data_IF_007319546426
#
_entry.id   IF_007319546426
#
_cell.length_a   1.000
_cell.length_b   1.000
_cell.length_c   1.000
_cell.angle_alpha   90.00
_cell.angle_beta   90.00
_cell.angle_gamma   90.00
#
_symmetry.space_group_name_H-M   'P 1'
#
loop_
_entity.id
_entity.type
_entity.pdbx_description
1 polymer ?
#
# COMPACT_ATOMS: atom_id res chain seq x y z
N UNK A 1 -6.83 -3.98 16.58
CA UNK A 1 -7.36 -2.18 16.56
C UNK A 1 -7.35 -2.67 14.97
N UNK A 2 -8.41 -2.37 14.72
CA UNK A 2 -8.48 -2.79 13.01
C UNK A 2 -8.06 -1.31 12.60
N UNK A 3 -6.91 -0.71 11.30
CA UNK A 3 -6.65 0.00 10.88
C UNK A 3 -7.58 0.71 9.74
N UNK A 4 -8.18 1.94 9.99
CA UNK A 4 -8.91 2.59 9.38
C UNK A 4 -8.60 4.06 8.52
N UNK A 5 -7.28 4.23 9.21
CA UNK A 5 -6.53 5.55 8.62
C UNK A 5 -5.30 5.11 8.60
N UNK A 6 -4.25 5.93 7.01
CA UNK A 6 -3.00 5.93 6.51
C UNK A 6 -3.00 7.31 6.89
N UNK A 7 -1.59 7.66 7.86
CA UNK A 7 -1.42 9.03 7.44
C UNK A 7 -0.53 9.50 6.23
N UNK A 8 -0.21 10.59 6.24
CA UNK A 8 0.51 11.24 4.88
C UNK A 8 1.47 11.91 5.64
N UNK A 9 2.56 11.53 5.61
CA UNK A 9 3.56 12.62 5.47
C UNK A 9 3.88 13.77 4.79
N UNK A 10 4.31 13.87 3.25
CA UNK A 10 4.62 14.61 2.69
C UNK A 10 3.64 15.00 1.42
N UNK A 11 3.49 15.69 0.65
CA UNK A 11 2.86 15.96 -0.45
C UNK A 11 3.45 15.26 -2.34
N UNK A 12 2.27 14.43 -2.60
CA UNK A 12 2.92 13.11 -3.75
C UNK A 12 3.25 14.15 -5.13
N UNK A 13 2.93 15.06 -5.26
CA UNK A 13 3.40 15.60 -6.38
C UNK A 13 4.74 16.32 -6.17
N UNK A 14 5.28 16.91 -5.12
CA UNK A 14 6.73 17.67 -4.88
C UNK A 14 7.51 16.01 -4.47
N UNK A 15 7.20 15.06 -4.30
CA UNK A 15 7.78 13.88 -4.06
C UNK A 15 8.10 13.61 -5.80
N UNK A 16 7.22 13.43 -6.42
CA UNK A 16 7.18 12.78 -7.66
C UNK A 16 8.09 14.05 -8.78
N UNK A 17 8.97 15.05 -8.25
CA UNK A 17 8.95 16.17 -8.89
C UNK A 17 10.39 16.49 -8.53
N UNK A 18 11.11 15.70 -7.32
CA UNK A 18 12.60 15.53 -6.98
C UNK A 18 13.22 14.44 -7.66
N UNK A 19 14.71 15.56 -7.63
CA UNK A 19 15.46 15.00 -8.62
C UNK A 19 16.22 13.56 -8.21
N UNK A 20 15.58 12.88 -6.78
CA UNK A 20 16.02 11.65 -6.11
C UNK A 20 14.73 10.82 -6.13
N UNK A 21 14.02 11.03 -6.96
CA UNK A 21 12.95 10.06 -6.80
C UNK A 21 12.88 8.94 -7.99
N UNK A 22 13.01 9.24 -8.74
CA UNK A 22 13.35 8.16 -9.91
C UNK A 22 14.20 7.34 -9.62
N UNK A 23 15.62 7.72 -9.32
CA UNK A 23 16.37 6.45 -8.68
C UNK A 23 16.03 5.60 -7.72
N UNK A 24 15.66 6.43 -6.66
CA UNK A 24 15.70 5.65 -5.30
C UNK A 24 14.16 4.80 -5.46
N UNK A 25 12.98 5.11 -7.06
CA UNK A 25 12.47 3.86 -7.10
C UNK A 25 12.56 2.63 -8.44
N UNK A 26 13.86 3.28 -8.53
CA UNK A 26 14.89 1.97 -9.52
C UNK A 26 15.29 1.15 -8.72
N UNK A 27 15.84 1.87 -6.74
CA UNK A 27 16.27 1.01 -6.45
C UNK A 27 17.91 1.12 -5.87
N UNK A 28 18.44 2.66 -5.91
CA UNK A 28 19.04 3.32 -5.22
C UNK A 28 18.64 4.14 -3.80
N UNK A 29 19.28 3.70 -2.62
CA UNK A 29 19.19 3.65 -1.51
C UNK A 29 19.52 4.69 -0.88
N UNK A 30 20.79 4.97 -1.36
CA UNK A 30 21.24 6.52 -1.35
C UNK A 30 20.26 7.65 -1.60
N UNK A 31 19.64 7.58 -2.99
CA UNK A 31 18.60 8.50 -3.54
C UNK A 31 17.21 8.52 -2.59
N UNK A 32 17.11 7.38 -2.38
CA UNK A 32 15.99 6.97 -1.49
C UNK A 32 15.97 7.73 -0.12
N UNK A 33 17.18 8.19 0.97
CA UNK A 33 17.32 8.25 1.83
C UNK A 33 17.28 10.12 1.61
N UNK A 34 18.12 10.64 0.67
CA UNK A 34 18.07 11.95 -0.01
C UNK A 34 16.89 12.37 0.15
N UNK A 35 15.90 11.75 -0.72
CA UNK A 35 14.34 12.19 -1.02
C UNK A 35 13.48 11.73 0.54
N UNK A 36 13.99 11.37 0.95
CA UNK A 36 13.26 11.38 2.35
C UNK A 36 13.56 12.43 3.26
N UNK A 37 14.71 13.09 3.38
CA UNK A 37 15.60 13.78 4.17
C UNK A 37 14.94 15.24 3.23
N UNK A 38 14.64 15.51 2.00
CA UNK A 38 14.62 16.41 1.35
C UNK A 38 12.21 16.48 1.42
N UNK A 39 12.05 15.54 1.76
CA UNK A 39 10.26 15.37 1.91
C UNK A 39 9.85 15.67 3.63
N UNK A 40 10.84 14.94 4.72
CA UNK A 40 10.30 14.84 5.75
C UNK A 40 10.98 15.23 6.77
N UNK A 41 10.40 16.91 7.27
CA UNK A 41 11.56 17.16 8.09
C UNK A 41 11.51 17.45 9.27
N UNK A 42 10.56 16.65 9.94
CA UNK A 42 10.67 16.42 11.40
C UNK A 42 9.58 14.99 11.66
N UNK A 43 10.54 14.13 11.98
CA UNK A 43 10.30 12.85 13.07
C UNK A 43 9.67 12.96 14.22
N UNK A 44 9.41 13.91 15.08
CA UNK A 44 8.87 13.92 16.56
C UNK A 44 7.79 13.29 16.63
N UNK A 45 6.64 13.54 15.65
CA UNK A 45 5.43 12.60 16.00
C UNK A 45 6.31 11.25 16.24
N UNK A 46 7.12 10.41 15.80
CA UNK A 46 7.82 8.77 16.03
C UNK A 46 8.11 8.56 17.07
N UNK A 47 8.85 9.80 18.37
CA UNK A 47 9.82 9.79 19.34
C UNK A 47 9.37 8.73 20.32
N UNK A 48 7.87 8.73 20.46
CA UNK A 48 7.28 7.79 21.67
C UNK A 48 6.87 6.25 20.80
N UNK A 49 7.49 6.09 19.73
CA UNK A 49 7.17 4.78 19.18
C UNK A 49 8.12 3.68 19.77
N UNK A 50 7.59 2.32 19.98
CA UNK A 50 8.36 1.38 20.34
C UNK A 50 7.56 0.05 20.02
N UNK A 51 7.70 0.03 18.79
CA UNK A 51 6.85 -1.22 18.16
C UNK A 51 7.57 -1.62 16.60
N UNK A 52 7.50 -2.68 15.88
CA UNK A 52 8.12 -3.10 14.86
C UNK A 52 7.19 -1.69 13.69
N UNK A 53 8.54 -1.47 12.94
CA UNK A 53 8.04 -0.48 11.80
C UNK A 53 8.13 -1.63 10.07
N UNK A 54 7.77 -1.90 9.93
CA UNK A 54 7.63 -3.14 8.56
C UNK A 54 7.48 -1.95 7.01
N UNK A 55 8.20 -1.73 5.94
CA UNK A 55 8.07 -0.74 5.64
C UNK A 55 7.69 -2.22 3.84
N UNK A 56 6.85 -1.78 3.30
CA UNK A 56 6.22 -2.15 1.95
C UNK A 56 7.45 -2.44 1.06
N UNK A 57 8.38 -3.74 0.82
CA UNK A 57 9.85 -3.82 0.63
C UNK A 57 9.71 -4.86 -0.67
N UNK A 58 10.19 -4.46 -1.63
CA UNK A 58 10.93 -5.61 -2.47
C UNK A 58 12.38 -6.16 -2.33
N UNK A 59 13.01 -7.32 -3.02
CA UNK A 59 14.64 -7.73 -2.59
C UNK A 59 14.75 -6.58 -3.56
N UNK A 60 14.87 -6.37 -4.94
CA UNK A 60 15.09 -5.14 -5.68
C UNK A 60 14.33 -3.71 -6.26
N UNK A 61 14.09 -3.28 -6.65
CA UNK A 61 13.78 -2.60 -6.98
C UNK A 61 13.34 -1.42 -5.87
N UNK A 62 12.08 -0.61 -5.65
CA UNK A 62 11.97 0.81 -4.59
C UNK A 62 12.12 0.75 -3.35
N UNK A 63 13.16 2.12 -3.24
CA UNK A 63 13.90 1.88 -1.99
C UNK A 63 13.08 2.76 -1.20
N UNK A 64 12.15 3.57 -0.80
CA UNK A 64 11.70 4.53 -0.45
C UNK A 64 10.93 4.20 0.67
N UNK A 65 10.50 2.98 0.19
CA UNK A 65 9.94 2.30 2.30
C UNK A 65 10.66 2.02 2.86
N UNK A 66 11.53 1.76 2.76
CA UNK A 66 12.73 1.17 3.16
C UNK A 66 13.32 1.90 4.04
N UNK A 67 13.55 3.34 3.24
CA UNK A 67 14.36 4.26 3.52
C UNK A 67 13.89 5.06 4.79
N UNK A 68 12.19 5.37 4.48
CA UNK A 68 11.47 5.97 5.31
C UNK A 68 11.37 5.41 6.71
N UNK A 69 11.27 4.02 6.06
CA UNK A 69 11.23 2.96 7.55
C UNK A 69 12.23 3.18 8.49
N UNK A 70 13.50 3.57 8.17
CA UNK A 70 14.77 3.94 8.48
C UNK A 70 15.04 4.82 9.22
N UNK A 71 14.72 6.01 8.95
CA UNK A 71 14.06 7.39 9.42
C UNK A 71 13.07 7.11 10.49
N UNK A 72 11.80 6.97 10.71
CA UNK A 72 10.94 6.75 11.60
C UNK A 72 12.25 5.88 12.72
N UNK A 73 12.67 5.12 12.45
CA UNK A 73 13.37 3.92 13.32
C UNK A 73 14.64 4.96 14.37
N UNK A 74 15.41 5.33 13.01
CA UNK A 74 16.18 6.33 13.98
C UNK A 74 15.92 7.53 14.95
N UNK A 75 14.98 8.03 14.70
CA UNK A 75 13.75 8.69 15.09
C UNK A 75 12.99 8.47 16.41
N UNK A 76 13.31 6.96 16.96
CA UNK A 76 12.29 6.44 17.38
C UNK A 76 12.99 5.24 18.63
N UNK A 77 12.08 4.49 19.56
CA UNK A 77 12.65 3.32 20.11
C UNK A 77 12.12 1.88 19.62
N UNK A 78 11.50 2.25 18.05
CA UNK A 78 11.15 1.40 17.34
C UNK A 78 12.31 0.05 16.44
N UNK A 79 11.77 -0.80 16.24
CA UNK A 79 12.58 -1.45 15.37
C UNK A 79 12.46 -1.99 14.15
N UNK A 80 12.97 -2.11 12.92
CA UNK A 80 12.75 -2.10 11.97
C UNK A 80 12.13 -4.07 11.80
N UNK A 81 11.63 -3.84 10.63
CA UNK A 81 11.19 -5.28 10.63
C UNK A 81 11.66 -5.69 8.87
N UNK A 82 12.53 -5.65 8.76
CA UNK A 82 12.93 -5.80 6.94
C UNK A 82 13.25 -7.33 6.15
N UNK A 83 12.96 -7.80 7.16
CA UNK A 83 12.73 -9.21 6.71
C UNK A 83 11.63 -9.90 6.31
N UNK A 84 10.43 -9.06 5.76
CA UNK A 84 9.60 -9.16 5.12
C UNK A 84 9.01 -8.70 3.72
N UNK A 85 9.00 -9.46 2.44
CA UNK A 85 9.85 -8.93 1.16
C UNK A 85 8.06 -9.15 0.62
N UNK A 86 7.40 -8.16 -0.18
CA UNK A 86 6.86 -8.53 -1.51
C UNK A 86 7.28 -9.54 -2.68
N UNK A 87 6.64 -10.54 -2.73
CA UNK A 87 6.91 -11.86 -3.60
C UNK A 87 6.68 -11.43 -4.81
N UNK A 88 5.33 -11.09 -5.54
CA UNK A 88 5.04 -10.78 -6.96
C UNK A 88 5.24 -9.38 -7.40
N UNK A 89 5.56 -9.23 -8.35
CA UNK A 89 5.16 -7.88 -9.13
C UNK A 89 3.97 -7.83 -9.93
N UNK A 90 3.51 -6.48 -9.79
CA UNK A 90 2.28 -6.30 -9.83
C UNK A 90 2.15 -5.45 -11.67
N UNK A 91 1.51 -6.32 -12.17
CA UNK A 91 1.64 -6.68 -13.55
C UNK A 91 0.98 -5.61 -14.50
N UNK A 92 0.94 -4.53 -14.54
CA UNK A 92 1.05 -3.39 -14.94
C UNK A 92 1.01 -1.68 -14.03
N UNK A 93 0.50 -1.16 -14.47
CA UNK A 93 0.54 0.87 -14.12
C UNK A 93 -0.86 1.35 -14.02
N UNK A 94 -1.86 0.19 -14.91
CA UNK A 94 -3.23 0.72 -14.78
C UNK A 94 -3.98 0.37 -13.89
N UNK A 95 -4.69 1.14 -13.71
CA UNK A 95 -5.81 1.41 -12.32
C UNK A 95 -6.69 0.17 -12.16
N UNK A 96 -6.42 -0.50 -13.58
CA UNK A 96 -7.80 -2.38 -13.50
C UNK A 96 -6.29 -2.54 -13.11
N UNK A 97 -4.76 -2.83 -13.39
CA UNK A 97 -4.04 -4.28 -12.66
C UNK A 97 -3.71 -4.01 -11.43
N UNK A 98 -3.91 -2.97 -10.93
CA UNK A 98 -3.95 -2.30 -9.67
C UNK A 98 -4.89 -3.21 -8.36
N UNK A 99 -6.53 -3.58 -9.16
CA UNK A 99 -7.34 -3.59 -9.27
C UNK A 99 -7.54 -5.17 -8.42
N UNK A 100 -6.95 -6.05 -9.38
CA UNK A 100 -6.65 -7.38 -9.72
C UNK A 100 -5.97 -8.02 -9.34
N UNK A 101 -4.45 -7.21 -8.57
CA UNK A 101 -3.32 -7.45 -7.88
C UNK A 101 -3.60 -7.73 -6.77
N UNK A 102 -3.18 -9.32 -6.63
CA UNK A 102 -2.92 -9.87 -5.02
C UNK A 102 -1.54 -9.85 -4.51
N UNK A 103 -1.23 -9.08 -3.48
CA UNK A 103 0.29 -9.43 -3.21
C UNK A 103 0.54 -9.96 -2.42
N UNK A 104 2.14 -10.75 -2.89
CA UNK A 104 1.92 -11.88 -1.79
C UNK A 104 3.07 -11.71 -1.13
N UNK A 105 2.92 -12.13 0.43
CA UNK A 105 4.55 -11.66 0.98
C UNK A 105 5.04 -12.82 1.53
N UNK A 106 6.23 -12.96 2.11
CA UNK A 106 7.19 -14.10 2.72
C UNK A 106 7.72 -13.27 3.59
N UNK A 107 8.80 -13.62 4.42
CA UNK A 107 9.36 -13.40 5.38
C UNK A 107 9.61 -13.97 6.74
N UNK A 108 10.04 -13.13 7.99
CA UNK A 108 9.88 -13.50 9.02
C UNK A 108 8.92 -12.44 9.86
N UNK A 109 8.01 -12.02 10.11
CA UNK A 109 7.37 -10.91 11.26
C UNK A 109 7.39 -11.58 12.63
N UNK A 110 8.38 -10.94 13.69
CA UNK A 110 8.13 -11.46 15.12
C UNK A 110 6.67 -11.15 15.38
N UNK A 111 6.09 -11.67 16.32
CA UNK A 111 5.10 -10.94 17.36
C UNK A 111 5.05 -10.27 17.89
N UNK A 112 4.31 -9.43 17.58
CA UNK A 112 4.13 -7.86 18.12
C UNK A 112 3.57 -6.80 17.65
N UNK A 113 3.66 -5.22 18.02
CA UNK A 113 2.80 -4.65 17.82
C UNK A 113 3.71 -3.98 16.08
N UNK A 114 2.63 -3.42 15.03
CA UNK A 114 3.29 -3.32 14.19
C UNK A 114 2.74 -1.83 13.59
N UNK A 115 3.76 -1.09 13.36
CA UNK A 115 3.46 0.39 11.89
C UNK A 115 3.85 -0.37 10.51
N UNK A 116 3.26 0.19 9.48
CA UNK A 116 3.28 -0.30 8.11
C UNK A 116 3.75 1.09 7.55
N UNK A 117 5.12 1.09 6.84
CA UNK A 117 5.34 1.88 5.51
C UNK A 117 5.53 2.04 4.26
N UNK A 118 5.04 2.65 3.35
CA UNK A 118 4.80 2.50 1.70
C UNK A 118 5.20 3.95 1.31
N UNK A 119 5.54 4.12 -0.06
CA UNK A 119 5.42 5.27 -0.73
C UNK A 119 4.83 5.91 -0.72
N UNK A 120 3.64 5.26 -1.52
CA UNK A 120 2.33 6.00 -1.93
C UNK A 120 0.96 5.76 -1.85
N UNK A 121 0.27 5.87 -1.10
CA UNK A 121 -0.90 5.56 -1.10
C UNK A 121 -1.69 5.63 -2.13
N UNK A 122 -2.16 4.63 -3.23
CA UNK A 122 -3.20 4.51 -3.92
C UNK A 122 -4.62 4.07 -3.66
N UNK A 123 -3.67 2.10 -4.16
CA UNK A 123 -5.63 1.34 -3.90
C UNK A 123 -5.65 0.84 -2.13
N UNK A 124 -4.51 0.83 -1.61
CA UNK A 124 -3.86 0.82 -0.44
C UNK A 124 -3.89 -1.07 -0.65
N UNK A 125 -4.47 -1.99 -1.45
CA UNK A 125 -3.93 -2.97 -1.43
C UNK A 125 -2.68 -3.46 -1.23
N UNK A 126 -1.55 -3.24 -1.43
CA UNK A 126 -0.22 -3.94 -0.66
C UNK A 126 -0.14 -3.65 0.63
N UNK A 127 -0.54 -2.69 1.43
CA UNK A 127 -0.94 -2.14 2.63
C UNK A 127 -1.93 -3.41 3.33
N UNK A 128 -2.66 -3.42 2.64
CA UNK A 128 -3.77 -4.60 3.31
C UNK A 128 -3.28 -6.03 3.25
N UNK A 129 -2.91 -6.13 1.95
CA UNK A 129 -2.35 -7.98 1.78
C UNK A 129 -1.01 -8.04 3.09
N UNK A 130 0.28 -6.64 3.62
CA UNK A 130 0.74 -6.77 3.97
C UNK A 130 0.63 -6.76 5.54
N UNK A 131 -0.54 -6.34 6.02
CA UNK A 131 -1.26 -6.36 7.29
C UNK A 131 -2.25 -7.34 7.19
N UNK A 132 -2.13 -8.37 6.62
CA UNK A 132 -2.94 -9.78 6.49
C UNK A 132 -2.03 -10.55 6.68
N UNK A 133 -0.61 -10.41 6.07
CA UNK A 133 0.12 -11.20 6.39
C UNK A 133 0.81 -10.98 7.61
N UNK A 134 0.92 -10.18 8.17
CA UNK A 134 1.75 -10.09 9.58
C UNK A 134 0.66 -10.19 10.60
N UNK A 135 -0.90 -10.23 10.55
CA UNK A 135 -1.70 -10.79 11.50
C UNK A 135 -2.08 -12.04 11.13
N UNK A 136 -1.70 -12.68 10.13
CA UNK A 136 -1.75 -14.11 10.32
C UNK A 136 -0.05 -14.67 10.80
N UNK A 137 0.70 -14.22 10.84
CA UNK A 137 2.12 -14.81 12.10
C UNK A 137 1.98 -14.15 13.19
N UNK A 138 0.55 -13.71 13.74
CA UNK A 138 0.90 -13.39 15.10
C UNK A 138 0.90 -11.72 15.29
N UNK A 139 1.14 -10.95 14.57
CA UNK A 139 1.70 -9.60 14.74
C UNK A 139 0.10 -8.59 14.92
N UNK A 140 0.20 -7.35 15.85
CA UNK A 140 -1.13 -6.67 15.75
C UNK A 140 -0.72 -5.36 14.76
N UNK A 141 -1.50 -4.71 13.89
CA UNK A 141 -1.06 -3.93 12.92
C UNK A 141 -1.93 -2.57 13.27
N UNK A 142 -1.10 -1.61 14.15
CA UNK A 142 -1.77 -0.25 14.55
C UNK A 142 -2.27 0.74 13.89
N UNK A 143 -1.23 0.87 12.49
CA UNK A 143 -1.19 2.27 11.66
C UNK A 143 -0.69 1.09 10.86
N UNK A 144 -0.68 2.67 9.90
CA UNK A 144 0.23 2.52 8.63
C UNK A 144 0.89 4.36 8.10
N UNK A 145 1.46 4.30 7.23
CA UNK A 145 2.69 5.88 7.30
C UNK A 145 2.71 5.80 5.38
N UNK A 146 2.70 6.68 4.82
CA UNK A 146 2.89 7.00 3.72
C UNK A 146 3.47 8.42 3.16
N UNK A 147 4.72 8.05 2.49
CA UNK A 147 5.24 9.96 2.10
C UNK A 147 4.09 10.39 1.14
N UNK A 148 3.77 9.47 0.48
CA UNK A 148 2.60 10.55 -0.37
C UNK A 148 1.10 9.65 -0.45
N UNK A 149 -0.04 10.37 -1.05
CA UNK A 149 -1.12 9.76 -0.88
C UNK A 149 -1.91 10.51 -2.26
N UNK A 150 -2.47 10.14 -3.10
CA UNK A 150 -3.58 9.74 -4.20
C UNK A 150 -4.74 10.59 -3.99
N UNK A 151 -4.94 10.14 -3.02
CA UNK A 151 -6.54 10.37 -2.95
C UNK A 151 -7.24 9.97 -0.78
N UNK A 152 -8.39 9.57 -0.74
CA UNK A 152 -8.56 9.21 0.39
C UNK A 152 -7.74 8.35 1.15
N UNK A 153 -7.50 8.90 2.53
CA UNK A 153 -6.62 8.47 3.61
C UNK A 153 -7.42 7.15 4.60
N UNK A 154 -7.97 6.78 4.15
CA UNK A 154 -8.98 5.67 4.53
C UNK A 154 -8.94 3.98 4.43
N UNK A 155 -8.42 3.23 5.27
CA UNK A 155 -8.08 2.10 4.95
C UNK A 155 -9.07 1.14 4.41
N UNK A 156 -9.88 1.01 5.13
CA UNK A 156 -11.12 -0.31 4.76
C UNK A 156 -12.52 0.60 4.55
N UNK A 157 -13.49 -0.36 4.31
CA UNK A 157 -14.74 0.05 3.16
C UNK A 157 -15.83 0.34 4.54
N UNK A 158 -16.41 1.20 4.31
CA UNK A 158 -17.52 1.21 5.38
C UNK A 158 -18.73 0.18 4.54
N UNK A 159 -18.96 -0.42 5.76
CA UNK A 159 -20.69 -1.11 5.64
C UNK A 159 -21.51 -0.52 4.17
N UNK A 160 -21.36 0.96 4.66
CA UNK A 160 -22.51 1.57 3.96
C UNK A 160 -21.65 1.99 2.08
N UNK A 161 -20.61 1.67 1.56
CA UNK A 161 -20.21 2.01 0.62
C UNK A 161 -20.04 0.65 0.16
N UNK A 162 -20.38 -0.63 0.76
CA UNK A 162 -20.43 -1.59 0.54
C UNK A 162 -21.87 -2.38 -0.19
N UNK A 163 -22.33 -1.71 1.18
CA UNK A 163 -23.77 -1.50 0.46
C UNK A 163 -24.14 -1.17 -0.59
N UNK A 164 -24.19 0.31 -0.74
CA UNK A 164 -24.09 1.04 -2.01
C UNK A 164 -23.49 0.04 -3.33
N UNK A 165 -21.96 -0.04 -3.39
CA UNK A 165 -21.46 -0.89 -4.48
C UNK A 165 -22.21 -2.04 -4.79
N UNK A 166 -22.76 -2.75 -4.04
CA UNK A 166 -23.63 -4.03 -3.85
C UNK A 166 -24.87 -3.96 -4.67
N UNK A 167 -25.32 -2.69 -4.43
CA UNK A 167 -26.84 -2.06 -5.03
C UNK A 167 -26.76 -1.51 -6.30
N UNK A 168 -25.79 -0.71 -6.56
CA UNK A 168 -25.28 -0.90 -7.98
C UNK A 168 -24.80 -1.96 -8.46
N UNK A 169 -24.62 -2.87 -8.35
CA UNK A 169 -23.80 -4.13 -9.29
C UNK A 169 -24.71 -5.47 -8.18
N UNK A 170 -25.68 -5.88 -8.67
CA UNK A 170 -25.74 -7.12 -7.41
C UNK A 170 -25.34 -8.30 -7.61
N UNK A 171 -24.73 -8.22 -8.77
CA UNK A 171 -23.80 -9.52 -8.53
C UNK A 171 -22.63 -9.49 -8.78
N UNK A 172 -21.69 -8.67 -7.90
CA UNK A 172 -20.47 -8.06 -7.67
C UNK A 172 -19.81 -9.02 -7.55
N UNK A 173 -20.19 -9.79 -5.82
CA UNK A 173 -19.99 -10.77 -5.26
C UNK A 173 -19.40 -12.36 -5.89
N UNK A 174 -19.50 -12.41 -7.20
CA UNK A 174 -19.37 -13.56 -8.07
C UNK A 174 -17.54 -12.80 -8.69
N UNK A 175 -17.57 -11.32 -8.63
CA UNK A 175 -15.72 -11.05 -9.01
C UNK A 175 -15.32 -10.66 -8.19
N UNK A 176 -15.35 -10.54 -6.90
CA UNK A 176 -15.01 -9.94 -5.60
C UNK A 176 -15.50 -10.12 -4.46
N UNK A 177 -14.26 -10.59 -3.59
CA UNK A 177 -14.43 -10.93 -2.08
C UNK A 177 -14.20 -9.41 -1.45
N UNK A 178 -16.03 -8.86 -1.52
CA UNK A 178 -16.30 -7.57 -1.35
C UNK A 178 -15.64 -7.14 0.83
N UNK A 179 -15.43 -7.69 1.27
CA UNK A 179 -14.81 -7.23 2.75
C UNK A 179 -13.22 -6.53 2.27
N UNK A 180 -12.85 -7.91 1.64
CA UNK A 180 -11.42 -7.23 0.72
C UNK A 180 -11.25 -6.29 -0.15
N UNK A 181 -12.04 -5.82 -0.08
CA UNK A 181 -12.30 -4.32 -0.85
C UNK A 181 -11.72 -3.20 -0.08
N UNK A 182 -10.69 -2.51 -0.51
CA UNK A 182 -10.50 -0.84 0.21
C UNK A 182 -11.34 0.14 -1.18
N UNK A 183 -11.21 1.35 0.39
CA UNK A 183 -12.60 2.07 -0.23
C UNK A 183 -12.35 2.87 -1.47
N UNK A 184 -10.82 2.42 -1.80
CA UNK A 184 -10.04 3.31 -3.27
C UNK A 184 -10.30 2.43 -4.41
N UNK A 185 -10.66 1.17 -4.14
CA UNK A 185 -11.15 -0.02 -4.96
C UNK A 185 -12.41 0.19 -5.42
N UNK A 186 -13.55 0.18 -4.23
CA UNK A 186 -15.10 0.38 -4.84
C UNK A 186 -15.21 2.17 -5.44
N UNK A 187 -14.66 2.71 -4.98
CA UNK A 187 -14.46 4.32 -5.74
C UNK A 187 -14.65 4.11 -7.17
N UNK A 188 -13.26 3.27 -7.60
CA UNK A 188 -12.35 2.78 -8.57
C UNK A 188 -14.22 2.10 -9.86
N UNK A 189 -14.36 0.99 -8.76
CA UNK A 189 -15.72 -0.14 -9.35
C UNK A 189 -16.97 0.69 -9.74
N UNK A 190 -17.07 2.01 -8.86
CA UNK A 190 -18.87 2.80 -8.80
C UNK A 190 -17.94 3.73 -10.30
N UNK A 191 -17.19 4.10 -10.69
CA UNK A 191 -17.49 4.77 -11.86
C UNK A 191 -18.04 3.99 -12.98
N UNK A 192 -18.11 2.29 -13.15
CA UNK A 192 -18.74 1.72 -14.65
C UNK A 192 -20.12 2.09 -14.42
N UNK A 193 -20.55 1.85 -15.53
CA UNK A 193 -22.31 1.58 -15.69
C UNK A 193 -23.00 0.56 -15.64
N UNK A 194 -21.89 -0.87 -15.78
CA UNK A 194 -22.12 -2.27 -16.10
C UNK A 194 -20.74 -3.09 -15.33
N UNK A 195 -21.63 -4.10 -14.94
CA UNK A 195 -20.42 -5.15 -15.02
C UNK A 195 -19.84 -5.42 -16.23
N UNK A 196 -20.64 -5.77 -17.05
CA UNK A 196 -20.03 -6.16 -18.57
C UNK A 196 -18.74 -5.40 -19.00
N UNK A 197 -19.11 -4.08 -18.92
CA UNK A 197 -17.68 -3.05 -18.91
C UNK A 197 -16.55 -3.52 -18.03
N UNK A 198 -16.84 -3.57 -16.57
CA UNK A 198 -15.72 -3.94 -15.97
C UNK A 198 -15.37 -5.33 -16.16
N UNK A 199 -16.20 -6.14 -16.63
CA UNK A 199 -15.17 -7.85 -17.31
C UNK A 199 -14.67 -7.77 -18.61
N UNK A 200 -15.09 -7.21 -19.04
CA UNK A 200 -14.22 -6.54 -20.74
C UNK A 200 -13.37 -5.91 -20.49
N UNK A 201 -12.79 -5.12 -19.54
CA UNK A 201 -11.60 -4.30 -19.38
C UNK A 201 -10.62 -5.14 -18.48
N UNK A 202 -11.49 -6.18 -17.44
CA UNK A 202 -10.59 -6.89 -16.85
C UNK A 202 -10.57 -8.39 -18.09
N UNK A 203 -10.77 -8.67 -19.02
CA UNK A 203 -10.22 -10.13 -19.66
C UNK A 203 -9.26 -9.79 -20.70
N UNK A 204 -9.85 -7.89 -20.69
CA UNK A 204 -8.22 -7.58 -21.93
C UNK A 204 -7.36 -7.09 -21.33
N UNK A 205 -7.40 -6.91 -20.16
CA UNK A 205 -5.94 -6.75 -19.25
C UNK A 205 -5.47 -8.04 -18.65
N UNK A 206 -6.23 -9.44 -18.78
CA UNK A 206 -5.51 -10.96 -18.82
C UNK A 206 -5.38 -11.12 -19.78
N UNK A 207 -5.79 -11.06 -21.15
CA UNK A 207 -5.27 -11.56 -22.34
C UNK A 207 -3.85 -10.74 -22.52
N UNK A 208 -3.73 -9.45 -22.27
CA UNK A 208 -2.59 -8.88 -22.47
C UNK A 208 -1.40 -9.40 -21.52
N UNK A 209 -1.80 -10.14 -20.57
CA UNK A 209 -0.75 -10.81 -20.24
C UNK A 209 -0.32 -12.13 -20.16
N UNK A 210 -1.26 -12.78 -21.26
CA UNK A 210 -0.76 -14.12 -21.49
C UNK A 210 0.82 -13.84 -22.88
N UNK A 211 0.43 -12.69 -23.79
CA UNK A 211 1.11 -12.21 -24.91
C UNK A 211 2.69 -11.36 -24.48
N UNK A 212 2.95 -11.49 -23.40
CA UNK A 212 4.20 -10.04 -22.41
C UNK A 212 4.68 -10.89 -21.60
#
# INVERSE_FOLDING_TARGET
MKINLIYRLSNTNRMIHSQHYKSANEGDLKSAFLLIDEMVTDFSAFRKLSCFVCPVQKKSGNKIPLALASRIVENSAAILCDSVFLMNNRPGNKMIDRMFFEPEYSGHAPVGKYILVDDVFTTGITLKSLKTFIESNGGDVISAFTLGSSKTLLFEASKLKLKMLKAQFPEIEKYFDLPKLTIAQIEYLQRFSSLSNLHNLYSKSQFEKQFY
#
